data_IF_591660744987
#
_entry.id   IF_591660744987
#
_cell.length_a   1.000
_cell.length_b   1.000
_cell.length_c   1.000
_cell.angle_alpha   90.00
_cell.angle_beta   90.00
_cell.angle_gamma   90.00
#
_symmetry.space_group_name_H-M   'P 1'
#
loop_
_entity.id
_entity.type
_entity.pdbx_description
1 polymer ?
#
# COMPACT_ATOMS: atom_id res chain seq x y z
N UNK A 1 13.86 3.24 -8.51
CA UNK A 1 14.19 2.43 -7.21
C UNK A 1 14.22 3.52 -6.27
N UNK A 2 14.48 4.45 -5.77
CA UNK A 2 14.73 5.11 -4.37
C UNK A 2 13.46 5.86 -4.42
N UNK A 3 13.07 6.71 -5.07
CA UNK A 3 11.68 7.80 -5.74
C UNK A 3 10.24 6.49 -5.19
N UNK A 4 9.93 5.14 -6.02
CA UNK A 4 9.12 4.52 -5.78
C UNK A 4 8.82 3.79 -4.46
N UNK A 5 10.04 4.01 -3.70
CA UNK A 5 9.62 3.34 -2.58
C UNK A 5 9.33 4.32 -2.02
N UNK A 6 9.52 5.35 -1.80
CA UNK A 6 9.24 6.53 -0.90
C UNK A 6 7.78 7.13 -1.37
N UNK A 7 7.46 6.96 -2.72
CA UNK A 7 5.48 7.52 -3.29
C UNK A 7 4.84 6.01 -2.39
N UNK A 8 5.55 5.09 -2.80
CA UNK A 8 4.82 3.47 -2.29
C UNK A 8 4.27 3.92 -0.70
N UNK A 9 6.06 4.56 0.00
CA UNK A 9 5.27 4.47 1.64
C UNK A 9 4.54 5.74 1.87
N UNK A 10 4.75 6.56 1.03
CA UNK A 10 3.44 7.83 1.19
C UNK A 10 2.08 7.29 0.87
N UNK A 11 1.85 6.55 -0.28
CA UNK A 11 0.64 6.14 -0.44
C UNK A 11 0.03 5.15 0.65
N UNK A 12 0.51 4.17 1.14
CA UNK A 12 0.45 3.26 2.08
C UNK A 12 -0.33 4.41 3.58
N UNK A 13 0.39 5.48 3.85
CA UNK A 13 0.91 6.35 4.68
C UNK A 13 -1.32 7.15 4.53
N UNK A 14 -1.47 7.40 3.49
CA UNK A 14 -2.71 7.60 3.00
C UNK A 14 -3.72 7.32 3.05
N UNK A 15 -3.54 5.56 2.73
CA UNK A 15 -4.22 4.39 2.98
C UNK A 15 -4.74 4.17 4.13
N UNK A 16 -3.55 4.28 5.22
CA UNK A 16 -4.28 4.15 6.79
C UNK A 16 -4.84 5.38 7.16
N UNK A 17 -4.31 6.79 6.92
CA UNK A 17 -5.37 7.66 7.14
C UNK A 17 -6.60 7.50 6.71
N UNK A 18 -7.25 7.02 5.62
CA UNK A 18 -8.40 7.01 4.92
C UNK A 18 -9.10 5.73 5.81
N UNK A 19 -8.49 4.68 6.45
CA UNK A 19 -8.84 3.87 7.21
C UNK A 19 -9.39 4.26 8.65
N UNK A 20 -7.99 5.14 8.93
CA UNK A 20 -8.15 5.48 10.45
C UNK A 20 -9.43 6.73 10.83
N UNK A 21 -9.67 7.27 9.45
CA UNK A 21 -11.37 8.20 8.97
C UNK A 21 -12.35 7.25 8.92
N UNK A 22 -12.20 6.07 8.68
CA UNK A 22 -13.56 4.99 8.51
C UNK A 22 -13.89 5.35 7.08
N UNK A 23 -12.99 5.86 6.21
CA UNK A 23 -13.33 6.26 4.82
C UNK A 23 -12.90 5.24 3.84
N UNK A 24 -12.56 4.25 4.21
CA UNK A 24 -12.51 2.67 3.78
C UNK A 24 -12.63 1.60 4.84
N UNK A 25 -12.56 0.75 3.60
CA UNK A 25 -13.37 -0.27 5.09
C UNK A 25 -11.62 -1.27 4.72
N UNK A 26 -11.69 -2.22 5.93
CA UNK A 26 -10.49 -3.06 6.03
C UNK A 26 -10.29 -3.99 4.99
N UNK A 27 -11.25 -5.01 4.03
CA UNK A 27 -10.75 -5.25 2.96
C UNK A 27 -10.82 -4.65 1.46
N UNK A 28 -11.28 -3.35 1.52
CA UNK A 28 -10.57 -2.31 0.57
C UNK A 28 -8.99 -2.00 0.84
N UNK A 29 -8.95 -1.64 2.17
CA UNK A 29 -7.80 -1.57 2.51
C UNK A 29 -6.56 -2.53 1.86
N UNK A 30 -6.69 -4.03 1.71
CA UNK A 30 -6.36 -5.10 1.87
C UNK A 30 -5.82 -4.90 0.38
N UNK A 31 -7.34 -4.97 -1.01
CA UNK A 31 -7.45 -5.25 -2.15
C UNK A 31 -6.43 -3.67 -2.50
N UNK A 32 -6.78 -2.63 -2.06
CA UNK A 32 -5.76 -1.88 -2.82
C UNK A 32 -4.21 -1.76 -2.19
N UNK A 33 -3.94 -2.25 -1.06
CA UNK A 33 -2.63 -2.53 -0.72
C UNK A 33 -1.86 -3.52 -1.58
N UNK A 34 -2.95 -4.71 -1.51
CA UNK A 34 -2.20 -5.82 -2.90
C UNK A 34 -1.87 -5.13 -4.30
N UNK A 35 -2.94 -4.62 -4.82
CA UNK A 35 -2.89 -3.77 -5.93
C UNK A 35 -1.48 -2.76 -5.94
N UNK A 36 -1.51 -1.77 -5.14
CA UNK A 36 0.36 -0.89 -4.55
C UNK A 36 1.38 -2.12 -4.93
N UNK A 37 0.80 -3.23 -4.34
CA UNK A 37 2.09 -4.17 -3.74
C UNK A 37 2.67 -4.35 -5.78
N UNK A 38 2.01 -5.00 -6.31
CA UNK A 38 1.96 -5.22 -8.09
C UNK A 38 2.11 -4.30 -8.71
N UNK A 39 2.01 -3.01 -8.60
CA UNK A 39 2.02 -1.99 -9.45
C UNK A 39 3.35 -1.13 -9.64
N UNK A 40 3.93 -1.06 -7.87
CA UNK A 40 5.47 -0.88 -7.68
C UNK A 40 6.29 -1.67 -8.20
N UNK A 41 6.00 -3.31 -8.51
CA UNK A 41 6.73 -4.38 -8.34
C UNK A 41 7.16 -4.81 -7.13
N UNK A 42 7.08 -4.42 -5.95
CA UNK A 42 7.18 -5.35 -4.91
C UNK A 42 6.35 -6.36 -4.69
N UNK A 43 7.16 -7.21 -5.17
CA UNK A 43 6.90 -8.90 -4.90
C UNK A 43 7.14 -9.06 -3.70
N UNK A 44 6.39 -9.90 -2.90
CA UNK A 44 6.65 -10.08 -1.59
C UNK A 44 7.72 -11.05 -1.14
N UNK A 45 8.27 -11.58 -2.40
CA UNK A 45 9.53 -12.31 -2.20
C UNK A 45 10.54 -11.95 -1.84
N UNK A 46 10.83 -11.14 -0.76
CA UNK A 46 11.46 -11.30 0.40
C UNK A 46 10.97 -11.64 1.39
N UNK A 47 10.26 -12.29 1.60
CA UNK A 47 9.55 -13.46 2.65
C UNK A 47 10.07 -15.41 1.36
N UNK A 48 11.03 -15.20 1.70
CA UNK A 48 11.56 -16.65 1.23
C UNK A 48 13.15 -16.79 1.37
#
# INVERSE_FOLDING_TARGET
>A
MKKELIQYSMQIAMLKQLLSRSLITADEYKAIKSKLMKDYGITSDIMA
#
